data_IF_892287301800
#
_entry.id   IF_892287301800
#
_cell.length_a   1.000
_cell.length_b   1.000
_cell.length_c   1.000
_cell.angle_alpha   90.00
_cell.angle_beta   90.00
_cell.angle_gamma   90.00
#
_symmetry.space_group_name_H-M   'P 1'
#
loop_
_entity.id
_entity.type
_entity.pdbx_description
1 polymer ?
#
# COMPACT_ATOMS: atom_id res chain seq x y z
N UNK A 1 -16.70 -6.32 -7.04
CA UNK A 1 -16.24 -7.02 -7.26
C UNK A 1 -16.48 -7.61 -8.69
N UNK A 2 -15.25 -6.71 -10.06
CA UNK A 2 -15.34 -7.11 -10.97
C UNK A 2 -14.31 -7.78 -11.37
N UNK A 3 -14.56 -9.09 -11.71
CA UNK A 3 -13.22 -10.71 -12.44
C UNK A 3 -13.01 -9.65 -13.43
N UNK A 4 -12.03 -9.44 -13.91
CA UNK A 4 -11.27 -8.93 -14.93
C UNK A 4 -10.67 -11.06 -16.06
N UNK A 5 -11.01 -10.70 -16.46
CA UNK A 5 -11.10 -12.12 -17.38
C UNK A 5 -10.16 -11.82 -18.43
N UNK A 6 -8.98 -12.76 -18.13
CA UNK A 6 -8.15 -12.37 -19.05
C UNK A 6 -8.00 -13.45 -20.14
N UNK A 7 -7.66 -13.04 -21.08
CA UNK A 7 -8.10 -13.72 -22.82
C UNK A 7 -6.67 -14.44 -22.68
N UNK A 8 -6.62 -15.52 -22.42
CA UNK A 8 -5.21 -16.55 -23.16
C UNK A 8 -5.68 -16.58 -24.24
N UNK A 9 -4.78 -16.04 -25.35
CA UNK A 9 -4.51 -16.41 -26.46
C UNK A 9 -3.88 -17.88 -26.50
N UNK A 10 -4.16 -18.68 -26.35
CA UNK A 10 -3.35 -20.10 -26.65
C UNK A 10 -2.67 -20.52 -28.21
N UNK A 11 -1.49 -20.00 -28.17
CA UNK A 11 -1.00 -20.23 -29.74
C UNK A 11 -0.70 -21.72 -29.49
N UNK A 12 -1.05 -22.40 -30.28
CA UNK A 12 -0.25 -23.84 -30.70
C UNK A 12 0.76 -23.71 -30.96
N UNK A 13 1.81 -23.93 -30.38
CA UNK A 13 3.18 -24.53 -31.27
C UNK A 13 3.33 -25.66 -31.57
N UNK A 14 3.21 -26.23 -32.65
CA UNK A 14 3.74 -27.29 -33.52
C UNK A 14 5.78 -27.64 -32.67
N UNK A 15 5.59 -28.59 -31.94
CA UNK A 15 6.95 -29.25 -31.43
C UNK A 15 7.75 -29.46 -32.67
N UNK A 16 8.96 -28.77 -32.91
CA UNK A 16 9.69 -29.08 -33.71
C UNK A 16 11.32 -29.27 -32.51
N UNK A 17 11.62 -30.27 -32.26
CA UNK A 17 12.55 -30.72 -30.97
C UNK A 17 13.74 -29.88 -31.53
N UNK A 18 14.48 -28.57 -30.75
CA UNK A 18 15.40 -27.77 -30.96
C UNK A 18 15.54 -27.03 -29.90
N UNK A 19 16.25 -27.50 -28.53
CA UNK A 19 16.54 -27.74 -27.49
C UNK A 19 17.44 -26.46 -28.01
N UNK A 20 17.22 -25.21 -28.15
CA UNK A 20 17.79 -24.06 -28.02
C UNK A 20 17.54 -23.19 -26.52
N UNK A 21 18.17 -23.51 -26.01
CA UNK A 21 17.87 -22.36 -24.80
C UNK A 21 18.07 -20.82 -24.97
N UNK A 22 17.55 -20.26 -25.24
CA UNK A 22 16.97 -18.69 -25.78
C UNK A 22 18.04 -18.04 -24.84
N UNK A 23 19.44 -18.37 -25.54
CA UNK A 23 20.46 -17.46 -24.74
C UNK A 23 20.20 -16.02 -25.33
N UNK A 24 20.13 -14.59 -25.08
CA UNK A 24 20.97 -13.61 -25.36
C UNK A 24 22.05 -13.70 -25.83
N UNK A 25 22.21 -13.17 -26.94
CA UNK A 25 23.66 -12.89 -27.21
C UNK A 25 24.19 -11.51 -27.49
N UNK A 26 24.56 -11.44 -26.73
CA UNK A 26 24.95 -9.58 -25.82
C UNK A 26 25.48 -9.19 -27.03
N UNK A 27 26.46 -9.65 -27.68
CA UNK A 27 27.78 -8.92 -28.75
C UNK A 27 26.55 -8.37 -29.86
N UNK A 28 25.83 -9.80 -30.66
CA UNK A 28 24.62 -9.24 -31.62
C UNK A 28 24.20 -8.34 -31.48
N UNK A 29 23.47 -8.55 -30.38
CA UNK A 29 22.39 -7.38 -29.47
C UNK A 29 23.15 -5.74 -29.45
N UNK A 30 23.92 -6.03 -29.39
CA UNK A 30 25.12 -3.90 -29.24
C UNK A 30 25.33 -3.98 -31.03
N UNK A 31 25.38 -5.05 -31.64
CA UNK A 31 25.83 -4.57 -32.68
C UNK A 31 24.61 -4.47 -33.48
N UNK A 32 23.45 -4.78 -33.45
CA UNK A 32 21.59 -4.07 -33.45
C UNK A 32 21.99 -2.94 -33.17
N UNK A 33 21.96 -2.98 -31.65
CA UNK A 33 21.55 -1.25 -31.36
C UNK A 33 22.53 -0.11 -32.18
N UNK A 34 23.79 -0.25 -31.93
CA UNK A 34 25.17 0.41 -32.74
C UNK A 34 24.61 0.80 -34.01
N UNK A 35 24.17 -0.11 -35.16
CA UNK A 35 23.16 -0.31 -36.23
C UNK A 35 22.34 1.14 -35.97
N UNK A 36 21.67 0.59 -35.73
CA UNK A 36 20.48 1.66 -35.05
C UNK A 36 20.81 3.15 -34.97
N UNK A 37 21.64 3.23 -33.79
CA UNK A 37 21.82 4.37 -33.87
C UNK A 37 22.68 5.21 -34.73
N UNK A 38 23.42 4.82 -35.22
CA UNK A 38 24.30 4.90 -36.84
C UNK A 38 23.42 4.90 -37.75
N UNK A 39 22.06 4.35 -37.86
CA UNK A 39 21.04 5.01 -38.76
C UNK A 39 20.15 6.65 -38.80
N UNK A 40 20.19 6.43 -37.14
CA UNK A 40 19.69 7.74 -36.96
C UNK A 40 20.04 9.03 -36.54
N UNK A 41 21.35 8.85 -36.84
CA UNK A 41 22.25 9.61 -37.02
C UNK A 41 22.83 10.08 -38.11
N UNK A 42 22.44 9.29 -39.16
CA UNK A 42 22.71 9.25 -40.55
C UNK A 42 21.96 10.45 -41.09
N UNK A 43 22.18 11.46 -42.36
CA UNK A 43 21.18 12.56 -42.07
C UNK A 43 20.12 12.71 -42.90
N UNK A 44 20.83 11.45 -43.82
CA UNK A 44 19.43 11.16 -44.76
C UNK A 44 18.07 10.06 -44.20
N UNK A 45 18.87 9.34 -43.30
CA UNK A 45 18.07 7.81 -43.19
C UNK A 45 17.18 8.66 -41.55
N UNK A 46 18.02 9.41 -40.89
CA UNK A 46 17.61 9.93 -39.57
C UNK A 46 16.64 11.24 -40.30
N UNK A 47 16.60 11.79 -40.90
CA UNK A 47 15.29 12.31 -41.56
C UNK A 47 13.95 11.24 -41.77
N UNK A 48 13.74 10.45 -41.83
CA UNK A 48 12.22 9.35 -41.98
C UNK A 48 12.38 8.66 -40.63
N UNK A 49 10.71 9.14 -40.09
CA UNK A 49 10.21 8.38 -38.84
C UNK A 49 10.46 7.41 -38.77
N UNK A 50 10.21 6.11 -40.12
CA UNK A 50 10.46 5.23 -40.10
C UNK A 50 11.99 4.59 -39.33
N UNK A 51 13.09 5.60 -39.53
CA UNK A 51 14.50 4.64 -38.96
C UNK A 51 14.24 5.05 -37.50
N UNK A 52 13.55 6.00 -37.06
CA UNK A 52 12.85 5.67 -35.17
C UNK A 52 12.15 4.95 -34.89
N UNK A 53 11.17 4.79 -35.44
CA UNK A 53 10.63 3.45 -35.19
C UNK A 53 11.26 2.47 -35.11
N UNK A 54 11.97 1.90 -35.95
CA UNK A 54 12.82 0.88 -36.72
C UNK A 54 14.30 0.76 -35.24
N UNK A 55 14.26 1.92 -34.33
CA UNK A 55 15.18 1.96 -33.53
C UNK A 55 14.36 1.57 -32.41
N UNK A 56 13.54 2.42 -32.17
CA UNK A 56 12.50 2.14 -30.95
C UNK A 56 12.25 0.62 -30.94
N UNK A 57 12.10 0.08 -31.90
CA UNK A 57 12.29 -1.83 -31.86
C UNK A 57 13.25 -2.47 -31.66
N UNK A 58 14.33 -2.06 -32.34
CA UNK A 58 15.43 -2.75 -31.52
C UNK A 58 15.87 -2.30 -30.22
N UNK A 59 15.50 -1.38 -29.42
CA UNK A 59 16.21 -1.03 -28.12
C UNK A 59 14.69 -1.71 -27.76
N UNK A 60 13.84 -1.93 -27.88
CA UNK A 60 13.17 -2.50 -27.28
C UNK A 60 12.68 -4.33 -27.33
N UNK A 61 13.23 -4.64 -28.46
CA UNK A 61 13.34 -6.48 -28.41
C UNK A 61 14.65 -6.60 -27.70
N UNK A 62 15.50 -5.43 -27.33
CA UNK A 62 16.54 -6.00 -26.70
C UNK A 62 16.26 -5.92 -24.96
N UNK A 63 15.66 -4.72 -24.63
CA UNK A 63 15.30 -4.62 -23.10
C UNK A 63 14.07 -6.07 -23.09
N UNK A 64 13.40 -6.48 -23.63
CA UNK A 64 12.59 -7.60 -23.32
C UNK A 64 13.04 -8.92 -23.87
N UNK A 65 14.20 -9.21 -24.99
CA UNK A 65 15.10 -10.39 -24.80
C UNK A 65 14.94 -11.88 -23.56
N UNK A 66 15.20 -10.57 -22.71
CA UNK A 66 15.76 -11.78 -20.95
C UNK A 66 14.24 -12.15 -20.82
N UNK A 67 13.00 -11.67 -21.01
CA UNK A 67 11.98 -12.49 -20.45
C UNK A 67 11.05 -12.52 -21.50
N UNK A 68 10.61 -12.57 -22.89
CA UNK A 68 9.89 -12.48 -23.69
C UNK A 68 9.20 -13.73 -23.55
N UNK A 69 9.85 -14.45 -23.52
CA UNK A 69 9.20 -16.20 -23.87
C UNK A 69 8.64 -16.93 -22.41
N UNK A 70 8.62 -16.24 -21.06
CA UNK A 70 8.21 -16.29 -20.05
C UNK A 70 7.26 -15.47 -19.18
N UNK A 71 6.13 -16.14 -18.29
CA UNK A 71 5.18 -15.31 -18.09
C UNK A 71 5.11 -16.20 -16.24
N UNK A 72 4.44 -15.00 -15.38
CA UNK A 72 4.14 -15.28 -14.32
C UNK A 72 3.06 -16.29 -14.21
N UNK A 73 3.03 -17.88 -13.41
CA UNK A 73 2.10 -19.04 -13.45
C UNK A 73 2.88 -20.03 -14.27
N UNK A 74 3.66 -20.04 -15.53
CA UNK A 74 4.58 -21.12 -16.52
C UNK A 74 4.81 -22.30 -15.38
N UNK A 75 4.37 -23.45 -15.58
CA UNK A 75 4.89 -24.67 -15.05
C UNK A 75 6.19 -24.62 -15.64
N UNK A 76 7.02 -25.16 -14.33
CA UNK A 76 8.52 -25.39 -14.65
C UNK A 76 8.44 -26.32 -16.10
N UNK A 77 8.12 -27.39 -15.73
CA UNK A 77 8.63 -28.13 -17.11
C UNK A 77 8.37 -27.11 -18.83
N UNK A 78 7.52 -26.47 -18.27
CA UNK A 78 7.42 -25.02 -19.99
C UNK A 78 8.56 -24.41 -20.06
N UNK A 79 9.19 -23.88 -18.70
CA UNK A 79 10.52 -23.18 -18.07
C UNK A 79 11.40 -23.70 -18.97
N UNK A 80 11.72 -25.17 -18.63
CA UNK A 80 12.74 -25.98 -18.89
C UNK A 80 12.83 -26.03 -20.44
N UNK A 81 11.71 -26.25 -21.27
CA UNK A 81 11.62 -26.08 -22.93
C UNK A 81 11.76 -24.89 -23.07
N UNK A 82 12.13 -23.92 -22.28
CA UNK A 82 11.81 -22.57 -23.01
C UNK A 82 13.83 -22.04 -22.70
N UNK A 83 13.99 -22.26 -21.70
CA UNK A 83 15.15 -21.64 -21.21
C UNK A 83 16.18 -22.84 -20.83
N UNK A 84 15.84 -24.29 -21.25
CA UNK A 84 16.67 -25.59 -20.40
C UNK A 84 16.73 -25.18 -19.03
N UNK A 85 17.78 -26.19 -18.67
CA UNK A 85 17.65 -26.39 -17.22
C UNK A 85 18.61 -25.05 -16.70
N UNK A 86 18.52 -24.81 -15.41
CA UNK A 86 19.10 -23.97 -14.49
C UNK A 86 20.48 -24.24 -14.41
N UNK A 87 20.99 -23.10 -14.19
CA UNK A 87 22.69 -23.23 -13.61
C UNK A 87 22.75 -23.65 -12.30
N UNK A 88 21.94 -23.30 -11.42
CA UNK A 88 21.94 -23.64 -10.20
C UNK A 88 20.28 -23.77 -9.84
N UNK A 89 19.85 -24.34 -8.58
CA UNK A 89 18.66 -24.43 -7.81
C UNK A 89 19.27 -24.15 -6.35
N UNK A 90 17.98 -23.41 -5.42
CA UNK A 90 18.57 -23.15 -4.01
C UNK A 90 16.66 -22.84 -3.96
N UNK A 91 16.71 -24.01 -2.62
CA UNK A 91 15.54 -24.38 -1.97
C UNK A 91 15.48 -23.36 -0.82
N UNK A 92 14.18 -23.18 -0.67
CA UNK A 92 14.12 -21.85 1.16
C UNK A 92 14.08 -20.85 1.02
N UNK A 93 14.78 -20.16 -0.47
CA UNK A 93 15.32 -18.75 -0.59
C UNK A 93 13.51 -18.00 -0.16
N UNK A 94 14.19 -16.92 1.01
CA UNK A 94 13.83 -16.02 1.57
C UNK A 94 13.11 -14.32 0.50
N UNK A 95 11.96 -14.21 0.61
CA UNK A 95 11.63 -12.93 -1.05
C UNK A 95 10.59 -12.31 -0.38
N UNK A 96 10.41 -11.08 0.36
CA UNK A 96 9.53 -10.93 1.01
C UNK A 96 9.14 -11.98 1.93
N UNK A 97 7.60 -11.85 2.32
CA UNK A 97 6.94 -12.72 3.18
C UNK A 97 7.12 -14.15 3.06
N UNK A 98 7.38 -14.32 1.27
CA UNK A 98 7.86 -15.59 0.79
C UNK A 98 9.25 -16.98 1.26
N UNK A 99 8.49 -18.23 0.91
CA UNK A 99 9.85 -19.15 0.79
C UNK A 99 9.68 -19.66 -0.70
N UNK A 100 10.39 -19.46 -1.39
CA UNK A 100 10.73 -19.37 -3.02
C UNK A 100 11.91 -20.80 -3.12
N UNK A 101 11.73 -21.95 -4.27
CA UNK A 101 12.49 -22.11 -4.61
C UNK A 101 13.21 -21.33 -6.19
N UNK A 102 14.80 -21.04 -5.81
CA UNK A 102 15.02 -19.72 -6.88
C UNK A 102 15.92 -20.94 -7.87
N UNK A 103 15.81 -20.63 -9.49
CA UNK A 103 15.98 -21.57 -10.04
C UNK A 103 17.06 -19.97 -10.96
N UNK A 104 18.62 -20.46 -10.83
CA UNK A 104 19.57 -18.78 -11.56
C UNK A 104 19.95 -19.69 -12.88
N UNK A 105 19.46 -18.62 -13.66
CA UNK A 105 20.25 -18.42 -15.19
C UNK A 105 20.98 -17.45 -15.83
N UNK A 106 21.54 -17.24 -16.91
CA UNK A 106 22.95 -16.50 -17.02
C UNK A 106 21.95 -14.68 -16.41
N UNK A 107 20.80 -15.19 -17.20
CA UNK A 107 20.05 -13.81 -17.51
C UNK A 107 19.23 -13.43 -16.07
N UNK A 108 18.74 -14.44 -15.32
CA UNK A 108 17.52 -14.63 -14.58
C UNK A 108 17.89 -15.49 -13.50
N UNK A 109 17.33 -14.47 -12.20
CA UNK A 109 16.84 -15.89 -11.24
C UNK A 109 15.40 -15.71 -11.34
N UNK A 110 14.70 -16.84 -11.57
CA UNK A 110 13.70 -17.29 -11.21
C UNK A 110 12.80 -17.89 -10.04
N UNK A 111 11.66 -17.37 -9.40
CA UNK A 111 11.17 -17.57 -8.11
C UNK A 111 9.83 -18.64 -8.43
N UNK A 112 10.61 -19.92 -7.65
CA UNK A 112 9.17 -20.88 -8.15
C UNK A 112 8.50 -20.85 -6.87
N UNK A 113 7.07 -21.17 -7.07
CA UNK A 113 6.19 -21.39 -6.02
C UNK A 113 4.92 -22.45 -6.81
N UNK A 114 4.93 -23.43 -5.92
CA UNK A 114 3.93 -24.61 -6.33
C UNK A 114 4.68 -25.43 -7.82
N UNK A 115 5.47 -25.49 -7.98
CA UNK A 115 6.07 -25.41 -9.06
C UNK A 115 5.69 -24.84 -10.33
N UNK A 116 5.56 -23.59 -10.31
CA UNK A 116 4.95 -22.36 -11.36
C UNK A 116 6.25 -21.19 -10.62
N UNK A 117 6.54 -20.15 -11.89
CA UNK A 117 7.07 -19.32 -11.34
C UNK A 117 6.00 -18.26 -11.03
N UNK A 118 6.46 -17.78 -9.37
CA UNK A 118 5.81 -16.63 -9.31
C UNK A 118 6.30 -15.42 -9.40
N UNK A 119 7.97 -15.55 -9.32
CA UNK A 119 8.48 -13.85 -10.18
C UNK A 119 9.60 -14.08 -10.42
N UNK A 120 10.28 -13.75 -11.13
CA UNK A 120 11.81 -13.15 -11.46
C UNK A 120 12.41 -11.56 -10.76
N UNK A 121 13.68 -11.81 -11.19
CA UNK A 121 14.64 -11.02 -11.30
C UNK A 121 15.68 -10.64 -12.23
N UNK A 122 15.83 -9.86 -12.89
CA UNK A 122 17.28 -9.21 -14.05
C UNK A 122 18.02 -9.87 -12.99
N UNK A 123 19.32 -9.79 -13.47
CA UNK A 123 20.61 -10.33 -12.54
C UNK A 123 21.68 -9.70 -13.68
N UNK A 124 21.69 -9.40 -15.13
CA UNK A 124 22.37 -8.61 -16.16
C UNK A 124 21.38 -7.58 -16.93
N UNK A 125 21.75 -6.72 -17.58
CA UNK A 125 21.31 -6.06 -18.53
C UNK A 125 22.39 -6.03 -20.20
N UNK A 126 21.59 -5.83 -21.35
CA UNK A 126 22.23 -5.84 -22.72
C UNK A 126 23.32 -4.76 -22.47
N UNK A 127 23.27 -3.46 -22.20
CA UNK A 127 23.56 -2.13 -21.82
C UNK A 127 22.99 -1.56 -20.00
N UNK A 128 24.37 -1.13 -19.78
CA UNK A 128 23.97 -0.23 -18.35
C UNK A 128 23.13 1.01 -18.74
N UNK A 129 21.72 1.29 -19.20
CA UNK A 129 20.93 2.37 -19.56
C UNK A 129 19.47 1.30 -19.39
N UNK A 130 18.15 1.68 -19.57
CA UNK A 130 17.16 1.75 -19.64
C UNK A 130 16.71 2.04 -21.13
N UNK A 131 16.68 0.24 -21.72
CA UNK A 131 16.71 0.30 -23.41
C UNK A 131 15.05 0.20 -24.03
N UNK A 132 14.14 0.30 -22.58
CA UNK A 132 12.92 0.52 -22.94
C UNK A 132 12.32 1.84 -22.92
N UNK A 133 12.93 2.96 -22.49
CA UNK A 133 13.07 4.51 -22.36
C UNK A 133 13.52 4.77 -23.65
N UNK A 134 14.86 4.69 -23.99
CA UNK A 134 14.93 4.58 -25.31
C UNK A 134 13.89 4.35 -26.65
N UNK A 135 13.30 3.27 -26.55
CA UNK A 135 12.62 2.68 -27.33
C UNK A 135 11.13 3.70 -27.15
N UNK A 136 10.93 4.38 -26.15
CA UNK A 136 9.80 5.23 -26.19
C UNK A 136 10.46 6.45 -26.78
N UNK A 137 11.47 7.14 -26.50
CA UNK A 137 12.15 8.31 -26.91
C UNK A 137 12.44 8.04 -28.25
N UNK A 138 12.55 7.19 -29.18
CA UNK A 138 12.53 6.82 -30.13
C UNK A 138 11.18 6.92 -30.95
N UNK A 139 10.36 6.10 -30.39
CA UNK A 139 8.74 6.26 -30.88
C UNK A 139 8.02 7.80 -30.50
N UNK A 140 8.70 8.30 -29.56
CA UNK A 140 7.90 10.29 -29.50
C UNK A 140 8.46 10.96 -30.89
N UNK A 141 10.11 10.37 -30.74
CA UNK A 141 10.73 11.08 -32.11
C UNK A 141 9.79 11.09 -33.35
N UNK A 142 9.99 9.49 -33.29
CA UNK A 142 9.00 9.35 -34.85
C UNK A 142 7.94 9.96 -34.77
N UNK A 143 6.70 10.19 -33.83
CA UNK A 143 5.78 11.15 -34.08
C UNK A 143 5.63 12.93 -34.17
N UNK A 144 6.91 12.87 -33.68
CA UNK A 144 6.97 14.10 -33.92
C UNK A 144 7.72 14.33 -35.69
N UNK A 145 7.97 13.81 -36.19
CA UNK A 145 8.67 13.87 -37.58
C UNK A 145 7.40 13.46 -38.31
N UNK A 146 6.22 12.60 -37.98
CA UNK A 146 5.19 12.27 -38.76
C UNK A 146 3.98 11.50 -37.84
N UNK A 147 3.25 12.64 -37.68
CA UNK A 147 2.21 12.72 -36.54
C UNK A 147 0.97 11.28 -37.22
N UNK A 148 0.76 11.08 -38.43
CA UNK A 148 0.47 10.34 -39.29
C UNK A 148 0.64 8.78 -38.74
N UNK A 149 1.77 8.30 -38.71
CA UNK A 149 2.27 7.60 -37.70
C UNK A 149 1.76 6.68 -36.40
N UNK A 150 0.90 7.58 -36.16
CA UNK A 150 0.18 7.53 -34.63
C UNK A 150 -0.39 5.65 -34.36
N UNK A 151 -1.33 5.72 -35.47
CA UNK A 151 -2.04 4.25 -35.66
C UNK A 151 -1.12 3.17 -35.26
N UNK A 152 0.07 2.90 -35.65
CA UNK A 152 1.23 2.48 -35.99
C UNK A 152 2.07 2.34 -34.72
N UNK A 153 2.42 3.51 -34.42
CA UNK A 153 2.92 3.74 -33.00
C UNK A 153 1.87 3.28 -31.43
N UNK A 154 0.47 3.19 -31.90
CA UNK A 154 -0.33 2.97 -30.45
C UNK A 154 -0.11 1.26 -29.98
N UNK A 155 0.03 0.63 -31.30
CA UNK A 155 0.54 -0.71 -30.49
C UNK A 155 1.70 -1.09 -30.13
N UNK A 156 3.22 -0.19 -30.45
CA UNK A 156 4.05 -0.45 -30.12
C UNK A 156 4.24 0.24 -28.62
N UNK A 157 3.23 1.15 -28.29
CA UNK A 157 3.59 1.97 -27.10
C UNK A 157 2.42 1.31 -25.67
N UNK A 158 1.62 0.25 -26.11
CA UNK A 158 0.84 -0.65 -25.66
C UNK A 158 1.74 -1.77 -25.39
N UNK A 159 2.83 -2.38 -26.10
CA UNK A 159 3.40 -3.40 -25.81
C UNK A 159 4.64 -2.91 -24.69
N UNK A 160 5.02 -1.65 -24.91
CA UNK A 160 6.05 -0.97 -24.16
C UNK A 160 5.49 -0.52 -22.52
N UNK A 161 4.19 0.18 -22.48
CA UNK A 161 3.73 0.41 -21.72
C UNK A 161 2.80 -1.59 -20.50
N UNK A 162 2.69 -2.84 -21.19
CA UNK A 162 2.57 -3.77 -20.87
C UNK A 162 4.07 -4.24 -20.05
N UNK A 163 4.94 -4.35 -21.08
CA UNK A 163 6.32 -4.75 -20.41
C UNK A 163 6.62 -4.08 -18.73
N UNK A 164 6.54 -2.64 -19.16
CA UNK A 164 6.64 -2.01 -17.80
C UNK A 164 5.73 -2.50 -16.52
N UNK A 165 4.96 -2.74 -17.42
CA UNK A 165 3.50 -2.79 -15.88
C UNK A 165 3.94 -4.07 -15.28
N UNK A 166 4.45 -5.21 -16.29
CA UNK A 166 4.59 -6.47 -16.09
C UNK A 166 5.64 -6.20 -15.14
N UNK A 167 6.55 -5.84 -15.40
CA UNK A 167 8.12 -5.90 -14.61
C UNK A 167 7.74 -5.16 -13.16
N UNK A 168 6.65 -3.81 -13.22
CA UNK A 168 6.40 -3.50 -12.25
C UNK A 168 5.88 -4.86 -10.78
N UNK A 169 4.96 -5.66 -11.77
CA UNK A 169 4.39 -6.69 -10.53
C UNK A 169 5.39 -7.70 -10.60
N UNK A 170 6.10 -8.13 -11.40
CA UNK A 170 7.04 -9.17 -10.95
C UNK A 170 8.31 -8.28 -9.56
N UNK A 171 8.63 -6.87 -9.85
CA UNK A 171 9.66 -6.34 -9.24
C UNK A 171 8.91 -6.16 -7.66
N UNK A 172 7.72 -5.65 -7.69
CA UNK A 172 6.90 -5.96 -6.26
C UNK A 172 6.74 -7.12 -5.55
N UNK A 173 6.59 -8.12 -6.34
CA UNK A 173 6.44 -9.90 -5.53
C UNK A 173 8.22 -10.03 -5.29
N UNK A 174 8.70 -9.64 -6.02
CA UNK A 174 9.96 -9.72 -5.87
C UNK A 174 11.04 -8.99 -4.89
N UNK A 175 9.88 -8.21 -3.81
CA UNK A 175 10.26 -7.13 -2.36
C UNK A 175 11.83 -6.23 -3.28
N UNK A 176 11.53 -5.64 -4.82
CA UNK A 176 12.23 -5.36 -5.43
C UNK A 176 11.27 -3.77 -5.58
N UNK A 177 10.85 -3.16 -4.19
CA UNK A 177 10.42 -1.75 -4.30
C UNK A 177 10.60 -0.86 -5.12
N UNK A 178 11.71 0.08 -4.82
CA UNK A 178 12.48 0.68 -5.83
C UNK A 178 12.25 0.75 -7.86
N UNK A 179 12.71 -0.56 -7.94
CA UNK A 179 12.55 -1.36 -9.12
C UNK A 179 11.47 -1.24 -9.83
N UNK A 180 10.43 -1.93 -8.91
CA UNK A 180 8.70 -1.98 -9.30
C UNK A 180 8.47 -0.56 -8.76
N UNK A 181 8.70 0.13 -8.70
CA UNK A 181 8.36 2.02 -8.16
C UNK A 181 8.76 2.45 -9.81
N UNK A 182 9.98 2.49 -10.01
CA UNK A 182 10.48 2.87 -11.29
C UNK A 182 9.66 1.85 -12.48
N UNK A 183 9.27 1.08 -12.85
CA UNK A 183 8.66 0.11 -13.25
C UNK A 183 7.22 1.09 -13.89
N UNK A 184 6.35 1.27 -12.82
CA UNK A 184 5.15 1.63 -13.11
C UNK A 184 5.21 3.17 -13.24
N UNK A 185 6.26 3.72 -12.84
CA UNK A 185 6.27 5.34 -12.95
C UNK A 185 6.97 5.18 -14.72
N UNK A 186 7.25 4.39 -15.28
CA UNK A 186 7.65 4.38 -16.97
C UNK A 186 6.54 3.78 -17.40
N UNK A 187 5.68 3.32 -17.02
CA UNK A 187 4.55 2.53 -17.47
C UNK A 187 3.45 3.60 -17.60
N UNK A 188 3.28 4.53 -16.41
CA UNK A 188 2.52 5.97 -16.91
C UNK A 188 3.23 6.72 -17.67
N UNK A 189 4.22 6.91 -17.59
CA UNK A 189 5.17 8.07 -18.79
C UNK A 189 5.11 7.12 -20.09
N UNK A 190 4.65 6.30 -20.53
CA UNK A 190 4.11 5.99 -21.72
C UNK A 190 2.92 5.83 -22.03
N UNK A 191 1.74 6.29 -21.43
CA UNK A 191 0.41 6.86 -21.58
C UNK A 191 0.61 8.42 -21.73
N UNK A 192 1.88 8.95 -21.18
CA UNK A 192 1.92 10.12 -21.54
C UNK A 192 2.70 10.32 -23.16
N UNK A 193 2.75 9.80 -23.51
CA UNK A 193 2.88 10.00 -25.10
C UNK A 193 1.78 10.08 -25.98
N UNK A 194 2.18 11.45 -26.95
CA UNK A 194 0.96 11.85 -27.70
C UNK A 194 0.51 10.96 -28.92
N UNK A 195 1.05 9.66 -29.01
CA UNK A 195 0.76 8.87 -29.94
C UNK A 195 0.33 7.40 -29.01
N UNK A 196 0.28 7.49 -27.74
CA UNK A 196 -0.71 6.31 -27.35
C UNK A 196 -1.87 6.96 -27.00
N UNK A 197 -2.91 5.13 -27.86
CA UNK A 197 -3.90 5.69 -28.17
C UNK A 197 -5.03 4.56 -26.66
N UNK A 198 -4.54 4.11 -25.81
CA UNK A 198 -5.03 3.58 -24.27
C UNK A 198 -5.30 4.60 -23.96
N UNK A 199 -6.31 4.16 -22.66
CA UNK A 199 -6.84 4.88 -21.30
C UNK A 199 -6.02 5.22 -20.57
N UNK A 200 -5.69 6.18 -20.26
CA UNK A 200 -4.66 6.35 -18.73
C UNK A 200 -4.87 6.10 -17.70
N UNK A 201 -3.71 5.45 -17.11
CA UNK A 201 -4.31 4.46 -16.07
C UNK A 201 -3.48 5.34 -14.56
N UNK A 202 -3.98 6.33 -14.14
CA UNK A 202 -3.49 6.52 -12.79
C UNK A 202 -2.98 5.86 -11.31
N UNK A 203 -3.52 4.40 -11.60
CA UNK A 203 -3.00 3.31 -10.82
C UNK A 203 -1.67 3.61 -10.71
N UNK A 204 -1.22 3.41 -11.72
CA UNK A 204 0.45 3.26 -11.96
C UNK A 204 1.45 4.42 -11.11
N UNK A 205 1.06 5.35 -10.91
CA UNK A 205 1.57 6.48 -10.64
C UNK A 205 1.08 6.49 -9.19
N UNK A 206 -0.09 5.84 -8.63
CA UNK A 206 -0.26 5.29 -7.30
C UNK A 206 0.71 4.04 -6.82
N UNK A 207 1.03 3.70 -7.61
CA UNK A 207 1.67 2.24 -7.06
C UNK A 207 3.63 2.46 -7.06
N UNK A 208 3.37 3.44 -8.13
CA UNK A 208 5.23 3.79 -7.68
C UNK A 208 5.45 4.52 -6.64
N UNK A 209 4.25 5.86 -6.52
CA UNK A 209 4.31 6.51 -5.29
C UNK A 209 4.37 5.80 -3.84
N UNK A 210 3.68 4.55 -3.32
CA UNK A 210 3.05 3.61 -2.67
C UNK A 210 4.70 2.72 -2.25
N UNK A 211 5.04 2.60 -3.62
CA UNK A 211 6.41 1.29 -3.11
C UNK A 211 7.49 2.65 -2.84
N UNK A 212 7.53 3.60 -3.36
CA UNK A 212 8.70 4.77 -2.90
C UNK A 212 8.58 5.27 -1.60
N UNK A 213 7.25 5.23 -0.89
CA UNK A 213 7.40 5.09 0.22
C UNK A 213 7.75 4.27 1.65
N UNK A 214 7.30 2.88 0.43
CA UNK A 214 8.11 1.83 1.58
C UNK A 214 9.21 2.03 1.57
N UNK A 215 10.01 2.04 0.54
CA UNK A 215 11.60 2.22 0.50
C UNK A 215 11.82 3.50 1.28
N UNK A 216 10.84 4.54 1.25
CA UNK A 216 11.94 5.88 2.12
C UNK A 216 11.82 5.35 3.57
N UNK A 217 11.37 4.46 4.12
CA UNK A 217 11.74 4.15 5.77
C UNK A 217 13.28 3.80 5.79
N UNK A 218 13.88 3.19 4.54
CA UNK A 218 15.01 2.79 4.66
C UNK A 218 16.18 3.59 3.73
N UNK A 219 15.78 4.58 2.66
CA UNK A 219 16.31 5.60 1.50
C UNK A 219 15.71 6.78 2.04
N UNK A 220 15.49 7.69 2.99
CA UNK A 220 14.88 9.05 2.59
C UNK A 220 14.76 9.77 1.56
N UNK A 221 15.39 9.57 0.17
CA UNK A 221 15.63 10.27 -0.73
C UNK A 221 14.19 9.46 -1.79
N UNK A 222 13.76 8.49 -1.31
CA UNK A 222 12.52 7.65 -1.56
C UNK A 222 11.39 8.80 -1.83
N UNK A 223 11.29 9.30 -0.58
CA UNK A 223 9.98 9.87 0.07
C UNK A 223 9.81 11.07 -0.56
N UNK A 224 11.04 12.14 -1.53
CA UNK A 224 10.64 12.77 -2.44
C UNK A 224 10.43 12.63 -3.56
N UNK A 225 10.54 10.94 -4.34
CA UNK A 225 9.88 10.59 -5.41
C UNK A 225 8.70 10.16 -5.25
N UNK A 226 8.32 9.64 -4.27
CA UNK A 226 6.96 9.01 -3.25
C UNK A 226 5.96 10.17 -3.49
N UNK A 227 6.37 11.19 -2.79
CA UNK A 227 5.62 12.68 -3.07
C UNK A 227 4.92 13.08 -4.23
N UNK A 228 6.05 12.70 -5.27
CA UNK A 228 6.07 13.44 -6.73
C UNK A 228 4.72 11.98 -6.99
N UNK A 229 5.09 11.24 -7.45
CA UNK A 229 4.25 10.24 -7.97
C UNK A 229 2.64 10.57 -7.34
N UNK A 230 2.74 10.03 -6.70
CA UNK A 230 1.41 10.17 -5.82
C UNK A 230 0.53 11.65 -5.80
N UNK A 231 1.61 12.71 -5.69
CA UNK A 231 0.60 14.43 -6.25
C UNK A 231 0.23 14.20 -7.79
N UNK A 232 0.96 13.86 -8.54
CA UNK A 232 0.50 13.31 -9.95
C UNK A 232 -0.40 11.77 -9.93
N UNK A 233 -0.49 10.88 -8.98
CA UNK A 233 -2.00 10.99 -9.13
C UNK A 233 -2.75 11.02 -8.94
N UNK A 234 -2.98 12.05 -7.43
CA UNK A 234 -4.05 12.38 -7.43
C UNK A 234 -4.95 13.88 -8.77
N UNK A 235 -3.53 14.49 -9.62
CA UNK A 235 -3.56 15.41 -10.50
C UNK A 235 -4.00 14.78 -11.24
N UNK A 236 -4.06 13.67 -11.99
CA UNK A 236 -4.27 12.47 -12.91
C UNK A 236 -6.18 12.23 -12.79
N UNK A 237 -6.47 12.44 -11.32
CA UNK A 237 -7.52 12.10 -10.56
C UNK A 237 -7.85 10.61 -10.29
N UNK A 238 -6.86 10.15 -9.82
CA UNK A 238 -6.63 8.74 -9.17
C UNK A 238 -7.63 8.83 -7.81
N UNK A 239 -8.17 8.11 -7.75
CA UNK A 239 -8.67 8.02 -6.19
C UNK A 239 -9.04 6.18 -5.90
N UNK A 240 -8.66 5.69 -4.53
CA UNK A 240 -9.16 4.43 -3.57
C UNK A 240 -9.97 4.92 -3.08
N UNK A 241 -11.21 3.37 -2.78
CA UNK A 241 -12.34 3.96 -2.15
C UNK A 241 -12.18 4.34 -0.41
N UNK A 242 -10.86 4.17 -0.02
CA UNK A 242 -10.50 4.47 1.52
C UNK A 242 -9.37 5.75 1.66
N UNK A 243 -9.01 6.25 0.49
CA UNK A 243 -8.45 7.49 0.62
C UNK A 243 -6.92 7.19 1.27
N UNK A 244 -6.31 5.97 0.88
CA UNK A 244 -5.09 6.00 1.70
C UNK A 244 -4.10 6.78 0.63
N UNK A 245 -4.38 7.56 -0.37
CA UNK A 245 -3.32 7.79 -1.19
C UNK A 245 -2.95 9.12 0.08
N UNK A 246 -3.58 9.86 0.75
CA UNK A 246 -3.45 10.98 1.45
C UNK A 246 -2.36 10.66 2.27
N UNK A 247 -3.10 9.27 3.04
CA UNK A 247 -1.86 8.76 4.33
C UNK A 247 -0.49 8.39 3.79
N UNK A 248 -0.39 8.06 2.18
CA UNK A 248 1.09 7.72 1.93
C UNK A 248 1.68 9.20 1.73
N UNK A 249 1.08 10.52 1.11
CA UNK A 249 1.46 11.77 0.77
C UNK A 249 2.12 11.81 2.05
N UNK A 250 0.76 12.27 3.12
CA UNK A 250 1.56 12.64 4.38
C UNK A 250 3.00 11.77 5.09
N UNK A 251 2.94 10.46 4.86
CA UNK A 251 4.12 9.54 5.07
C UNK A 251 5.40 10.50 4.47
N UNK A 252 5.56 10.40 3.28
CA UNK A 252 6.34 11.21 1.95
C UNK A 252 6.74 12.48 2.23
N UNK A 253 5.71 13.33 3.04
CA UNK A 253 6.45 14.55 3.16
C UNK A 253 6.67 14.56 5.23
N UNK A 254 6.40 13.93 6.00
CA UNK A 254 6.43 13.56 7.32
C UNK A 254 8.34 13.00 7.42
N UNK A 255 8.37 11.95 6.41
CA UNK A 255 9.38 11.47 7.05
C UNK A 255 10.51 11.86 5.83
N UNK A 256 10.64 13.21 5.08
CA UNK A 256 11.55 14.03 5.21
C UNK A 256 11.91 14.80 6.27
N UNK A 257 13.49 14.08 6.80
CA UNK A 257 13.51 15.34 8.25
C UNK A 257 15.01 16.30 8.12
N UNK A 258 14.50 16.80 6.95
CA UNK A 258 15.67 17.63 6.56
C UNK A 258 14.97 19.16 7.18
N UNK A 259 15.85 20.12 7.94
CA UNK A 259 15.67 20.98 8.66
C UNK A 259 14.80 22.02 8.15
N UNK A 260 15.47 21.91 6.69
CA UNK A 260 15.45 23.17 6.08
C UNK A 260 14.00 22.93 5.18
N UNK A 261 13.04 22.25 4.89
CA UNK A 261 12.05 21.65 4.31
C UNK A 261 11.08 21.21 5.84
N UNK A 262 11.31 20.55 6.78
CA UNK A 262 10.73 20.26 7.99
C UNK A 262 9.37 20.88 8.10
N UNK A 263 9.30 22.56 8.22
CA UNK A 263 7.98 22.74 8.71
C UNK A 263 7.22 22.96 7.53
N UNK A 264 7.71 22.77 6.10
CA UNK A 264 7.15 23.27 4.86
C UNK A 264 6.42 21.76 4.41
N UNK A 265 7.06 20.89 4.98
CA UNK A 265 6.52 19.48 4.85
C UNK A 265 5.60 18.81 5.98
N UNK A 266 5.90 19.38 6.97
CA UNK A 266 4.38 19.18 8.14
C UNK A 266 3.10 20.20 7.04
N UNK A 267 3.63 21.14 6.99
CA UNK A 267 2.34 22.36 6.83
C UNK A 267 1.83 21.39 5.44
N UNK A 268 2.50 21.00 4.55
CA UNK A 268 1.99 20.28 2.99
C UNK A 268 1.23 19.17 3.60
N UNK A 269 1.50 18.10 4.47
CA UNK A 269 0.90 17.06 5.00
C UNK A 269 -0.31 17.22 5.47
N UNK A 270 -0.36 18.09 6.82
CA UNK A 270 -1.63 18.96 7.54
C UNK A 270 -2.63 19.03 6.06
N UNK A 271 -2.39 20.10 5.19
CA UNK A 271 -3.13 20.48 4.02
C UNK A 271 -4.05 19.39 3.68
N UNK A 272 -2.79 18.42 3.64
CA UNK A 272 -3.36 17.09 2.75
C UNK A 272 -3.99 15.81 3.02
N UNK A 273 -4.02 15.86 4.21
CA UNK A 273 -4.47 15.05 5.39
C UNK A 273 -5.98 15.89 5.54
N UNK A 274 -6.12 17.47 6.12
CA UNK A 274 -7.40 17.66 6.32
C UNK A 274 -8.10 17.65 4.81
N UNK A 275 -7.59 17.78 3.94
CA UNK A 275 -8.70 17.07 2.27
C UNK A 275 -8.81 15.96 2.21
N UNK A 276 -8.19 14.87 2.55
CA UNK A 276 -8.22 13.62 2.77
C UNK A 276 -9.49 13.26 3.41
N UNK A 277 -9.39 13.67 5.37
CA UNK A 277 -10.74 13.69 6.10
C UNK A 277 -11.57 13.99 5.84
N UNK A 278 -11.93 15.47 4.85
CA UNK A 278 -13.18 15.51 4.20
C UNK A 278 -13.72 15.07 3.80
N UNK A 279 -13.26 14.27 2.61
CA UNK A 279 -13.57 13.14 2.06
C UNK A 279 -13.96 11.65 2.48
N UNK A 280 -12.78 11.20 3.32
CA UNK A 280 -12.41 10.38 3.69
C UNK A 280 -12.62 9.94 5.34
N UNK A 281 -13.88 10.30 6.26
CA UNK A 281 -14.10 11.16 7.57
C UNK A 281 -13.71 9.53 8.64
N UNK A 282 -14.05 8.35 8.23
CA UNK A 282 -13.71 6.55 8.69
C UNK A 282 -12.56 6.52 8.70
N UNK A 283 -11.37 7.12 7.84
CA UNK A 283 -10.12 6.50 7.49
C UNK A 283 -9.13 7.23 8.71
N UNK A 284 -9.23 5.93 9.43
CA UNK A 284 -8.22 5.98 10.72
C UNK A 284 -6.26 6.83 11.07
N UNK A 285 -5.95 6.44 9.43
CA UNK A 285 -4.94 6.56 9.21
C UNK A 285 -5.10 7.59 9.07
N UNK A 286 -5.81 8.79 8.22
CA UNK A 286 -5.57 10.00 8.39
C UNK A 286 -5.80 10.70 9.40
N UNK A 287 -7.18 10.13 9.88
CA UNK A 287 -6.53 10.63 11.78
C UNK A 287 -5.39 10.93 12.40
N UNK A 288 -4.70 9.80 12.44
CA UNK A 288 -4.02 9.20 13.05
C UNK A 288 -2.25 10.34 12.21
N UNK A 289 -2.54 10.27 11.33
CA UNK A 289 -1.59 11.39 10.51
C UNK A 289 -1.77 12.40 10.94
N UNK A 290 -2.87 13.36 11.14
CA UNK A 290 -3.27 14.57 11.26
C UNK A 290 -2.81 14.82 13.07
N UNK A 291 -2.68 13.96 13.96
CA UNK A 291 -2.84 14.25 15.32
C UNK A 291 -1.11 13.93 15.19
N UNK A 292 -0.49 13.27 14.31
CA UNK A 292 1.11 12.94 14.50
C UNK A 292 1.57 14.53 14.25
N UNK A 293 1.25 14.42 12.48
CA UNK A 293 1.56 16.03 12.25
C UNK A 293 1.40 17.40 13.44
N UNK A 294 -0.16 17.38 13.91
CA UNK A 294 -0.13 18.24 15.21
C UNK A 294 0.88 18.50 16.45
N UNK A 295 1.16 16.98 16.59
CA UNK A 295 2.11 16.84 17.62
C UNK A 295 3.47 16.40 17.49
N UNK A 296 3.90 17.20 16.49
CA UNK A 296 5.56 17.37 15.96
C UNK A 296 5.77 18.37 16.17
N UNK A 297 5.64 19.24 15.76
CA UNK A 297 5.66 20.74 15.80
C UNK A 297 4.67 21.93 16.01
N UNK A 298 4.64 23.07 17.44
CA UNK A 298 3.99 23.95 17.84
C UNK A 298 3.47 24.35 16.21
N UNK A 299 4.39 25.02 15.62
CA UNK A 299 4.07 26.22 14.31
C UNK A 299 3.43 25.35 13.39
N UNK A 300 2.99 24.29 13.58
CA UNK A 300 1.77 23.66 12.53
C UNK A 300 0.76 24.06 12.66
N UNK A 301 0.09 24.55 13.80
CA UNK A 301 -1.04 24.58 14.40
C UNK A 301 -1.85 24.50 15.66
N UNK A 302 -2.63 24.35 16.69
CA UNK A 302 -3.05 23.45 17.61
C UNK A 302 -3.59 22.51 17.05
N UNK A 303 -4.14 21.71 17.28
CA UNK A 303 -5.10 20.21 17.50
C UNK A 303 -6.44 20.90 17.73
N UNK A 304 -6.83 21.59 18.46
CA UNK A 304 -8.22 22.53 18.71
C UNK A 304 -8.35 23.17 17.34
N UNK A 305 -8.36 22.86 16.33
CA UNK A 305 -8.49 23.20 14.85
C UNK A 305 -8.97 22.62 14.05
N UNK A 306 -8.31 20.91 14.13
CA UNK A 306 -9.56 20.46 13.94
C UNK A 306 -10.61 20.39 14.44
N UNK A 307 -10.47 20.44 15.55
CA UNK A 307 -11.98 19.95 16.40
C UNK A 307 -13.04 21.01 15.71
N UNK A 308 -12.68 22.17 15.70
CA UNK A 308 -13.57 23.41 15.59
C UNK A 308 -14.03 23.35 13.97
N UNK A 309 -13.08 22.17 12.73
CA UNK A 309 -13.80 21.82 11.65
C UNK A 309 -14.83 20.57 11.52
N UNK A 310 -14.02 19.71 12.71
CA UNK A 310 -15.03 18.24 12.52
C UNK A 310 -16.37 18.87 13.15
N UNK A 311 -16.41 19.55 14.12
CA UNK A 311 -17.79 20.19 14.63
C UNK A 311 -18.43 21.63 13.80
N UNK A 312 -18.17 21.77 13.17
CA UNK A 312 -18.67 22.78 11.73
C UNK A 312 -19.57 21.70 11.13
N UNK A 313 -18.67 20.53 10.55
CA UNK A 313 -18.85 19.88 9.70
C UNK A 313 -20.42 18.70 10.67
N UNK A 314 -20.08 18.87 11.25
CA UNK A 314 -21.19 17.92 12.76
C UNK A 314 -22.49 18.80 12.65
N UNK A 315 -22.22 20.49 12.67
CA UNK A 315 -23.50 21.58 12.50
C UNK A 315 -24.24 21.07 11.55
N UNK A 316 -23.57 21.16 10.11
CA UNK A 316 -24.13 21.00 9.01
C UNK A 316 -25.15 19.73 8.97
N UNK A 317 -24.05 18.48 9.37
CA UNK A 317 -24.79 17.50 9.15
C UNK A 317 -24.50 16.67 9.99
N UNK A 318 -25.85 16.97 11.28
CA UNK A 318 -25.22 15.95 12.94
C UNK A 318 -25.52 14.50 12.53
N UNK A 319 -25.71 14.10 11.18
CA UNK A 319 -26.08 12.27 11.37
C UNK A 319 -25.13 11.99 10.48
N UNK A 320 -24.05 12.71 10.17
CA UNK A 320 -22.95 11.61 10.02
C UNK A 320 -21.92 11.19 11.32
N UNK A 321 -22.18 9.85 11.16
CA UNK A 321 -21.67 8.97 11.40
C UNK A 321 -20.26 8.68 11.40
N UNK A 322 -19.63 8.97 10.50
CA UNK A 322 -17.67 9.26 10.18
C UNK A 322 -17.36 10.07 10.30
N UNK A 323 -18.20 11.42 10.79
CA UNK A 323 -17.50 12.51 11.05
C UNK A 323 -17.75 12.26 13.17
N UNK A 324 -18.72 12.06 13.73
CA UNK A 324 -18.59 11.63 14.78
C UNK A 324 -17.51 10.26 15.46
N UNK A 325 -17.33 9.47 14.38
CA UNK A 325 -16.62 8.49 14.81
C UNK A 325 -15.09 9.14 14.56
N UNK A 326 -14.51 9.71 13.92
CA UNK A 326 -13.28 10.77 13.72
C UNK A 326 -13.48 11.65 14.77
N UNK A 327 -14.32 12.34 15.10
CA UNK A 327 -14.49 13.35 16.26
C UNK A 327 -14.04 12.51 17.76
N UNK A 328 -14.60 11.40 17.87
CA UNK A 328 -14.27 10.56 18.77
C UNK A 328 -12.85 10.01 19.08
N UNK A 329 -12.11 9.74 17.61
CA UNK A 329 -11.05 9.28 17.64
C UNK A 329 -9.81 10.47 18.11
N UNK A 330 -10.30 11.19 17.56
CA UNK A 330 -9.53 12.93 17.79
C UNK A 330 -8.85 13.13 19.36
N UNK A 331 -10.63 12.99 19.77
CA UNK A 331 -10.27 13.44 21.44
C UNK A 331 -10.24 12.41 22.23
N UNK A 332 -9.97 11.16 22.08
CA UNK A 332 -9.03 9.64 22.72
C UNK A 332 -7.67 10.00 22.25
N UNK A 333 -6.76 10.65 21.33
CA UNK A 333 -5.54 10.96 21.01
C UNK A 333 -4.98 12.04 22.02
N UNK A 334 -6.02 13.01 22.03
CA UNK A 334 -5.67 14.07 23.07
C UNK A 334 -5.93 13.70 24.75
N UNK A 335 -6.54 12.53 24.67
CA UNK A 335 -6.89 12.22 26.27
C UNK A 335 -7.71 13.05 26.97
N UNK A 336 -8.75 13.35 26.00
CA UNK A 336 -9.90 13.80 26.50
C UNK A 336 -10.76 13.03 26.41
N UNK A 337 -11.25 11.45 27.17
CA UNK A 337 -12.14 10.70 27.09
C UNK A 337 -13.07 10.65 27.00
N UNK A 338 -13.93 11.90 28.06
CA UNK A 338 -15.39 12.34 27.83
C UNK A 338 -15.75 12.76 26.82
N UNK A 339 -15.06 13.68 25.87
CA UNK A 339 -15.56 13.80 24.82
C UNK A 339 -15.53 12.77 23.39
N UNK A 340 -14.45 11.77 23.71
CA UNK A 340 -14.50 10.72 23.10
C UNK A 340 -15.66 10.17 22.78
N UNK A 341 -16.02 9.46 24.45
CA UNK A 341 -17.26 9.06 24.72
C UNK A 341 -18.45 8.95 24.25
N UNK A 342 -18.76 10.50 24.53
CA UNK A 342 -19.79 11.35 23.95
C UNK A 342 -20.00 11.53 22.51
N UNK A 343 -18.61 11.21 21.87
CA UNK A 343 -18.69 11.17 20.22
C UNK A 343 -18.89 9.68 20.06
N UNK A 344 -18.58 8.75 20.71
CA UNK A 344 -18.81 7.43 20.24
C UNK A 344 -19.97 6.98 20.43
N UNK A 345 -20.77 7.61 21.48
CA UNK A 345 -22.37 7.41 22.31
C UNK A 345 -23.45 7.52 20.89
N UNK A 346 -22.81 9.10 20.15
CA UNK A 346 -23.62 9.27 18.88
C UNK A 346 -23.37 8.18 17.85
N UNK A 347 -22.11 7.86 17.49
CA UNK A 347 -21.96 6.66 16.62
C UNK A 347 -22.68 5.74 16.39
N UNK A 348 -22.85 4.72 17.87
CA UNK A 348 -23.41 3.63 18.18
C UNK A 348 -25.13 3.83 18.43
N UNK A 349 -25.54 5.30 18.20
CA UNK A 349 -26.92 5.99 18.26
C UNK A 349 -27.23 5.62 16.90
N UNK A 350 -26.40 6.11 15.91
CA UNK A 350 -26.43 6.52 14.73
C UNK A 350 -27.00 5.05 14.06
N UNK A 351 -25.82 3.63 14.50
CA UNK A 351 -25.84 2.95 13.49
C UNK A 351 -25.47 2.34 14.60
N UNK A 352 -26.67 1.00 15.60
CA UNK A 352 -26.79 0.60 16.72
C UNK A 352 -25.67 -0.76 16.60
N UNK A 353 -25.86 -1.36 15.22
CA UNK A 353 -25.31 -3.05 14.38
C UNK A 353 -23.75 -2.52 14.25
N UNK A 354 -22.94 -1.60 14.37
CA UNK A 354 -21.61 -1.21 14.09
C UNK A 354 -20.93 -2.02 15.27
N UNK A 355 -20.28 -3.16 15.52
CA UNK A 355 -19.49 -4.00 16.39
C UNK A 355 -18.18 -3.19 16.65
N UNK A 356 -17.44 -2.49 16.32
CA UNK A 356 -16.32 -1.69 15.70
C UNK A 356 -16.79 -0.61 17.07
N UNK A 357 -17.49 0.12 16.30
CA UNK A 357 -18.17 1.47 17.31
C UNK A 357 -18.64 1.11 18.59
N UNK A 358 -19.19 0.14 18.76
CA UNK A 358 -19.73 -0.97 19.90
C UNK A 358 -18.46 -0.84 20.93
N UNK A 359 -17.41 -1.79 20.26
CA UNK A 359 -16.12 -1.56 20.66
C UNK A 359 -15.15 -0.78 21.45
N UNK A 360 -15.16 0.03 20.38
CA UNK A 360 -14.73 1.49 20.91
C UNK A 360 -15.21 1.87 21.89
N UNK A 361 -16.09 1.92 22.04
CA UNK A 361 -17.24 2.84 22.68
C UNK A 361 -17.09 2.29 24.53
N UNK A 362 -16.63 0.71 24.41
CA UNK A 362 -16.47 0.09 25.78
C UNK A 362 -14.88 0.48 26.48
N UNK A 363 -14.08 0.03 25.15
CA UNK A 363 -12.07 0.43 24.98
C UNK A 363 -12.13 2.00 25.63
N UNK A 364 -13.08 2.76 25.28
CA UNK A 364 -12.59 4.15 25.68
C UNK A 364 -12.85 4.42 27.50
N UNK A 365 -14.07 3.77 27.63
CA UNK A 365 -14.20 3.60 29.65
C UNK A 365 -13.52 2.60 29.93
N UNK A 366 -12.93 2.22 29.56
CA UNK A 366 -11.69 1.37 29.81
C UNK A 366 -10.21 1.98 29.95
N UNK A 367 -10.43 2.85 29.11
CA UNK A 367 -8.94 3.84 28.80
C UNK A 367 -9.54 4.93 30.27
N UNK A 368 -10.91 5.62 29.55
CA UNK A 368 -10.90 6.77 31.20
C UNK A 368 -10.71 6.12 32.79
N UNK A 369 -10.81 5.00 32.81
CA UNK A 369 -10.78 4.38 34.27
C UNK A 369 -9.52 4.08 33.89
N UNK A 370 -8.51 3.26 33.39
CA UNK A 370 -6.92 3.54 33.32
C UNK A 370 -6.93 4.65 33.90
N UNK A 371 -6.75 5.69 32.95
CA UNK A 371 -6.16 7.14 33.26
C UNK A 371 -6.63 7.81 34.70
N UNK A 372 -8.28 7.60 35.00
CA UNK A 372 -7.93 7.73 36.80
C UNK A 372 -7.26 6.88 37.40
N UNK A 373 -7.40 5.86 37.62
CA UNK A 373 -6.65 4.53 38.21
C UNK A 373 -4.96 5.23 38.44
N UNK A 374 -4.41 5.38 37.26
CA UNK A 374 -3.30 5.89 37.46
C UNK A 374 -3.08 6.91 38.11
N UNK A 375 -3.98 8.16 38.23
CA UNK A 375 -3.82 9.14 39.21
C UNK A 375 -4.39 8.88 40.67
N UNK A 376 -5.32 8.22 40.86
CA UNK A 376 -5.33 8.01 42.55
C UNK A 376 -4.08 6.94 42.90
N UNK A 377 -3.41 6.11 41.90
CA UNK A 377 -2.42 5.71 42.44
C UNK A 377 -0.86 6.86 42.89
N UNK A 378 -1.11 7.45 42.28
CA UNK A 378 -0.21 8.57 42.63
C UNK A 378 -0.14 9.22 43.58
N UNK A 379 -1.63 9.52 44.53
CA UNK A 379 -1.93 10.06 45.45
C UNK A 379 -1.49 9.71 46.77
N UNK A 380 -1.04 10.41 47.83
CA UNK A 380 -0.84 9.82 48.86
C UNK A 380 -2.51 9.73 49.96
N UNK A 381 -2.68 8.97 50.38
CA UNK A 381 -3.66 8.36 51.55
C UNK A 381 -3.40 8.34 52.87
N UNK A 382 -4.11 8.66 53.28
CA UNK A 382 -4.01 8.60 54.92
C UNK A 382 -4.87 7.15 55.66
N UNK A 383 -5.34 6.83 54.47
CA UNK A 383 -5.87 5.29 54.77
C UNK A 383 -6.51 4.30 53.68
N UNK A 384 -6.22 3.10 53.94
CA UNK A 384 -6.93 2.43 53.11
C UNK A 384 -8.42 2.40 52.76
N UNK A 385 -9.10 2.69 53.43
CA UNK A 385 -10.36 3.17 53.10
C UNK A 385 -10.67 4.20 52.39
N UNK A 386 -9.71 5.58 52.07
CA UNK A 386 -9.95 6.57 51.41
C UNK A 386 -9.44 5.69 50.14
N UNK A 387 -8.32 5.65 49.74
CA UNK A 387 -8.27 4.66 48.60
C UNK A 387 -9.13 3.11 48.12
N UNK A 388 -10.00 2.85 49.04
CA UNK A 388 -11.02 1.85 48.72
C UNK A 388 -11.85 2.94 47.98
N UNK A 389 -12.44 3.87 48.58
CA UNK A 389 -13.54 4.35 47.92
C UNK A 389 -13.41 5.33 46.99
N UNK A 390 -12.03 5.50 46.61
CA UNK A 390 -11.89 6.19 45.27
C UNK A 390 -11.77 5.04 43.77
N UNK A 391 -10.82 3.69 44.70
CA UNK A 391 -11.05 2.78 43.62
C UNK A 391 -12.63 2.42 43.14
N UNK A 392 -13.47 2.63 43.80
CA UNK A 392 -15.05 2.31 43.66
C UNK A 392 -15.52 2.44 42.00
N UNK A 393 -14.84 4.25 42.41
CA UNK A 393 -14.87 5.49 41.28
C UNK A 393 -14.42 4.65 40.03
N UNK A 394 -13.45 4.04 40.24
CA UNK A 394 -12.58 2.96 38.95
C UNK A 394 -13.20 2.42 38.24
N UNK A 395 -13.65 1.60 39.28
CA UNK A 395 -14.71 0.09 39.14
C UNK A 395 -16.02 0.48 38.23
N UNK A 396 -16.37 1.68 38.48
CA UNK A 396 -18.03 2.48 38.67
C UNK A 396 -17.59 2.47 36.94
N UNK A 397 -16.39 3.58 36.21
CA UNK A 397 -16.33 4.01 34.94
C UNK A 397 -16.42 2.44 34.10
N UNK A 398 -15.43 1.14 34.62
CA UNK A 398 -15.17 0.55 34.07
C UNK A 398 -16.42 -0.49 33.82
N UNK A 399 -17.42 -0.61 35.21
CA UNK A 399 -18.12 -1.07 34.61
C UNK A 399 -19.54 -0.73 33.20
N UNK A 400 -19.17 0.45 33.05
CA UNK A 400 -19.54 1.28 31.87
C UNK A 400 -19.25 0.36 30.72
N UNK A 401 -18.34 -0.16 30.85
CA UNK A 401 -17.40 -0.43 29.24
C UNK A 401 -18.18 -1.57 28.69
N UNK A 402 -18.68 -2.72 30.11
CA UNK A 402 -18.74 -4.00 30.14
C UNK A 402 -20.17 -4.21 28.50
N UNK A 403 -21.36 -3.36 28.66
CA UNK A 403 -22.30 -3.42 28.10
C UNK A 403 -22.40 -3.27 26.46
N UNK A 404 -21.43 -2.44 26.38
CA UNK A 404 -20.39 -2.32 24.94
C UNK A 404 -19.88 -2.57 24.31
N UNK A 405 -18.54 -4.02 25.11
CA UNK A 405 -18.17 -4.87 24.73
C UNK A 405 -19.23 -5.92 24.49
N UNK A 406 -20.05 -6.49 25.07
CA UNK A 406 -20.98 -7.38 25.24
C UNK A 406 -21.55 -7.30 23.90
N UNK A 407 -22.14 -5.90 23.52
CA UNK A 407 -23.29 -5.44 22.36
C UNK A 407 -21.74 -5.98 21.33
N UNK A 408 -20.67 -5.53 21.20
CA UNK A 408 -19.43 -5.81 20.20
C UNK A 408 -19.99 -7.42 20.02
N UNK A 409 -19.55 -7.46 20.91
CA UNK A 409 -19.01 -9.59 20.94
C UNK A 409 -21.19 -9.78 19.91
N UNK A 410 -22.24 -9.44 20.82
CA UNK A 410 -23.59 -10.05 20.20
C UNK A 410 -23.43 -9.71 18.50
N UNK A 411 -22.55 -8.81 17.55
CA UNK A 411 -22.71 -8.27 16.43
C UNK A 411 -21.77 -8.86 15.77
N UNK A 412 -20.51 -9.07 16.48
CA UNK A 412 -19.29 -9.90 16.14
C UNK A 412 -18.69 -10.95 16.91
N UNK A 413 -19.08 -12.30 17.14
CA UNK A 413 -18.89 -12.93 18.18
C UNK A 413 -17.20 -13.67 17.13
N UNK A 414 -16.65 -13.79 16.50
CA UNK A 414 -15.71 -14.13 16.34
C UNK A 414 -14.33 -13.22 16.12
N UNK A 415 -14.64 -11.85 16.95
CA UNK A 415 -13.87 -10.94 17.06
C UNK A 415 -13.04 -11.44 18.56
N UNK A 416 -11.65 -11.81 18.34
CA UNK A 416 -10.63 -12.11 19.42
C UNK A 416 -10.47 -10.90 20.03
N UNK A 417 -10.67 -10.02 19.81
CA UNK A 417 -9.79 -8.70 20.38
C UNK A 417 -11.11 -8.89 21.72
N UNK A 418 -12.19 -8.53 20.60
CA UNK A 418 -13.62 -7.88 21.58
C UNK A 418 -13.78 -8.99 22.98
N UNK A 419 -13.30 -9.97 22.74
CA UNK A 419 -13.17 -11.46 23.86
C UNK A 419 -11.95 -11.43 24.41
N UNK A 420 -11.19 -10.86 24.36
CA UNK A 420 -10.12 -11.02 24.95
C UNK A 420 -10.30 -9.51 25.60
N UNK A 421 -10.68 -8.67 25.55
CA UNK A 421 -10.69 -7.60 26.41
C UNK A 421 -11.86 -7.58 27.75
N UNK A 422 -12.64 -8.34 27.00
CA UNK A 422 -13.96 -8.72 28.19
C UNK A 422 -13.72 -9.39 29.34
N UNK A 423 -12.64 -10.80 29.10
CA UNK A 423 -12.28 -11.31 29.91
C UNK A 423 -11.57 -10.70 30.41
N UNK A 424 -10.27 -10.21 29.93
CA UNK A 424 -9.48 -9.22 31.05
C UNK A 424 -10.21 -8.02 32.20
N UNK A 425 -11.37 -7.53 31.69
CA UNK A 425 -11.92 -6.58 32.42
C UNK A 425 -12.79 -7.19 33.29
N UNK A 426 -13.46 -8.12 33.17
CA UNK A 426 -14.41 -8.79 33.79
C UNK A 426 -13.56 -9.59 34.71
N UNK A 427 -12.27 -10.02 34.70
CA UNK A 427 -11.32 -11.06 35.30
C UNK A 427 -10.87 -9.39 36.61
N UNK A 428 -10.70 -8.22 36.28
CA UNK A 428 -10.51 -6.84 36.94
C UNK A 428 -11.86 -6.53 38.15
N UNK A 429 -13.25 -6.75 37.37
CA UNK A 429 -13.96 -6.66 38.04
C UNK A 429 -14.63 -8.18 38.59
N UNK A 430 -14.15 -8.80 39.16
CA UNK A 430 -14.26 -10.50 39.37
C UNK A 430 -15.55 -10.02 40.93
N UNK A 431 -14.87 -9.01 41.66
CA UNK A 431 -15.44 -8.91 42.87
C UNK A 431 -16.93 -8.05 42.78
N UNK A 432 -17.01 -7.58 41.65
CA UNK A 432 -18.69 -7.34 41.29
C UNK A 432 -19.56 -7.82 40.98
N UNK A 433 -20.94 -7.65 41.73
CA UNK A 433 -21.98 -8.80 41.61
C UNK A 433 -22.29 -8.97 40.18
N UNK A 434 -22.49 -10.13 40.24
CA UNK A 434 -22.78 -10.92 38.95
C UNK A 434 -21.45 -10.97 37.75
N UNK A 435 -20.29 -10.28 38.08
CA UNK A 435 -19.25 -9.93 36.96
C UNK A 435 -17.93 -11.32 36.55
N UNK A 436 -18.02 -12.13 37.89
CA UNK A 436 -17.70 -13.55 37.47
C UNK A 436 -18.30 -14.52 36.84
N UNK A 437 -19.29 -14.55 36.86
CA UNK A 437 -19.91 -15.49 35.56
C UNK A 437 -19.57 -14.66 34.13
N UNK A 438 -19.47 -13.56 34.19
CA UNK A 438 -19.02 -13.02 32.97
C UNK A 438 -17.51 -13.18 32.55
N UNK A 439 -16.59 -12.94 33.24
CA UNK A 439 -15.76 -13.71 33.40
C UNK A 439 -15.43 -14.79 33.06
N UNK A 440 -15.92 -16.16 34.03
CA UNK A 440 -16.07 -17.77 33.44
C UNK A 440 -16.78 -17.74 31.80
N UNK A 441 -17.26 -16.81 31.61
CA UNK A 441 -18.24 -17.04 30.11
C UNK A 441 -17.00 -16.86 29.44
N UNK A 442 -15.85 -15.52 29.22
CA UNK A 442 -15.75 -15.14 28.36
C UNK A 442 -14.03 -15.70 28.11
N UNK A 443 -13.44 -15.97 29.79
CA UNK A 443 -12.40 -16.66 29.25
C UNK A 443 -12.91 -18.37 28.86
N UNK A 444 -13.75 -19.21 28.74
CA UNK A 444 -13.82 -19.97 27.90
C UNK A 444 -14.06 -20.33 26.28
N UNK A 445 -14.43 -19.04 26.43
CA UNK A 445 -14.64 -18.44 24.66
C UNK A 445 -13.18 -18.22 24.46
N UNK A 446 -12.44 -17.21 25.03
CA UNK A 446 -11.01 -17.41 24.63
C UNK A 446 -10.27 -18.34 24.65
N UNK A 447 -9.90 -19.26 25.83
CA UNK A 447 -10.06 -20.73 25.58
C UNK A 447 -10.02 -21.41 24.06
N UNK A 448 -11.01 -21.30 23.80
CA UNK A 448 -11.39 -21.90 22.68
C UNK A 448 -11.00 -21.44 21.30
N UNK A 449 -11.38 -19.91 21.42
CA UNK A 449 -10.39 -19.44 20.19
C UNK A 449 -8.93 -19.22 20.28
N UNK A 450 -8.47 -19.19 21.10
CA UNK A 450 -7.10 -19.25 21.15
C UNK A 450 -6.61 -20.79 21.11
N UNK A 451 -7.17 -21.93 21.15
CA UNK A 451 -6.51 -23.14 20.86
C UNK A 451 -6.81 -23.37 19.40
N UNK A 452 -8.31 -23.08 18.82
CA UNK A 452 -8.18 -23.10 17.36
C UNK A 452 -7.13 -21.75 16.17
N UNK A 453 -6.85 -20.62 17.13
CA UNK A 453 -5.62 -19.73 16.28
C UNK A 453 -3.75 -20.73 16.35
N UNK A 454 -4.12 -21.64 17.41
CA UNK A 454 -2.70 -22.45 17.41
C UNK A 454 -2.58 -23.49 16.75
N UNK A 455 -3.40 -23.69 15.72
CA UNK A 455 -3.76 -25.25 14.89
C UNK A 455 -3.74 -24.57 13.54
N UNK A 456 -3.28 -23.56 13.33
CA UNK A 456 -3.57 -22.22 11.83
C UNK A 456 -1.57 -21.81 11.77
#
# INVERSE_FOLDING_TARGET
MKKLIFAVMAVMVMATPMANAQKVNKDATLAKLAKADADVADAKKGSKAATWINRGKAYYTAASAPTKDIFVDMPQADLELVLGKADATNEGVQLGDGAYTELVYPWLKIYMADGKIATWVLTQTVKDEDLAAVALDSYNKAYEMDNKSASKLGDLLKQLENYYSQNGNVYMKAAKYVDAAYAYAQAYKVQESPAFTGLKDPSYLYYAGYLYTIDGATNNASYVKGAEMLTKALEAGYTDPDGNIYYYLYHCYYGQTDSSVRLANLQRAKDLLMEGLAKFPKNDRIVEGLINVYTSDSQVGDPTELIKMVDGALERDPKNKDMWFGRGRIFYSMKNYDESIASFKKVVELDPNDAQSAYFLGYFYIAKGDALNDEINKRDYKSMAAYNEDQKGVNAIYMEAIPYLEKAYELNPNDFATVETLKVLCFRLRDEAGVMEKYEKYNKIYEEMNAKRQQQ
#
